data_IF_432064172474
#
_entry.id   IF_432064172474
#
_cell.length_a   1.000
_cell.length_b   1.000
_cell.length_c   1.000
_cell.angle_alpha   90.00
_cell.angle_beta   90.00
_cell.angle_gamma   90.00
#
_symmetry.space_group_name_H-M   'P 1'
#
loop_
_entity.id
_entity.type
_entity.pdbx_description
1 polymer ?
#
# COMPACT_ATOMS: atom_id res chain seq x y z
N UNK A 1 -15.24 23.04 -24.54
CA UNK A 1 -16.26 24.11 -24.02
C UNK A 1 -16.14 25.38 -23.50
N UNK A 2 -15.69 26.75 -23.53
CA UNK A 2 -15.57 27.40 -23.03
C UNK A 2 -16.51 28.31 -22.19
N UNK A 3 -16.68 27.50 -20.31
CA UNK A 3 -17.98 28.74 -19.81
C UNK A 3 -17.67 29.66 -19.42
N UNK A 4 -17.66 30.79 -19.59
CA UNK A 4 -17.61 32.09 -19.23
C UNK A 4 -18.45 32.35 -17.61
N UNK A 5 -17.82 32.35 -16.67
CA UNK A 5 -18.22 32.97 -15.62
C UNK A 5 -17.77 33.83 -14.79
N UNK A 6 -18.86 34.98 -14.35
CA UNK A 6 -18.13 36.26 -14.22
C UNK A 6 -17.52 36.44 -13.07
N UNK A 7 -16.58 37.31 -12.73
CA UNK A 7 -15.36 37.56 -12.02
C UNK A 7 -15.81 37.82 -10.29
N UNK A 8 -16.78 37.46 -9.59
CA UNK A 8 -17.01 37.07 -8.59
C UNK A 8 -17.50 35.30 -8.34
N UNK A 9 -18.04 35.12 -8.85
CA UNK A 9 -18.52 33.79 -8.05
C UNK A 9 -16.87 32.22 -8.53
N UNK A 10 -15.60 32.61 -8.43
CA UNK A 10 -14.37 31.70 -8.58
C UNK A 10 -13.98 31.72 -7.57
N UNK A 11 -14.23 32.41 -6.13
CA UNK A 11 -13.72 32.07 -4.55
C UNK A 11 -13.88 30.97 -4.34
N UNK A 12 -16.03 30.84 -4.13
CA UNK A 12 -16.61 29.39 -3.46
C UNK A 12 -16.15 28.25 -4.12
N UNK A 13 -15.72 27.74 -5.51
CA UNK A 13 -15.48 27.08 -5.96
C UNK A 13 -13.79 26.46 -5.87
N UNK A 14 -13.00 27.68 -5.48
CA UNK A 14 -11.53 27.56 -5.24
C UNK A 14 -11.12 27.11 -3.91
N UNK A 15 -12.08 27.42 -2.94
CA UNK A 15 -11.50 26.96 -1.61
C UNK A 15 -11.88 25.74 -1.47
N UNK A 16 -12.95 25.12 -2.33
CA UNK A 16 -13.51 23.58 -2.40
C UNK A 16 -12.58 22.75 -2.87
N UNK A 17 -11.97 23.23 -4.48
CA UNK A 17 -10.73 22.84 -4.71
C UNK A 17 -9.91 22.12 -4.43
N UNK A 18 -9.13 23.14 -3.69
CA UNK A 18 -7.68 23.23 -2.87
C UNK A 18 -7.69 22.12 -1.71
N UNK A 19 -9.05 21.82 -0.68
CA UNK A 19 -8.99 20.30 0.14
C UNK A 19 -9.29 19.15 -0.85
N UNK A 20 -9.18 19.39 -1.91
CA UNK A 20 -9.59 17.87 -2.30
C UNK A 20 -8.61 17.32 -3.01
N UNK A 21 -7.88 18.53 -3.96
CA UNK A 21 -6.32 17.90 -3.71
C UNK A 21 -5.20 17.26 -2.87
N UNK A 22 -5.40 18.03 -2.02
CA UNK A 22 -4.49 17.00 -0.72
C UNK A 22 -4.69 15.43 -1.15
N UNK A 23 -5.83 14.66 -1.09
CA UNK A 23 -6.19 13.59 -1.04
C UNK A 23 -5.42 12.60 -2.30
N UNK A 24 -5.54 13.25 -3.69
CA UNK A 24 -5.51 13.18 -4.58
C UNK A 24 -3.46 12.58 -4.45
N UNK A 25 -2.87 13.89 -4.33
CA UNK A 25 -1.35 13.50 -4.01
C UNK A 25 -1.15 12.56 -3.07
N UNK A 26 -1.80 12.42 -1.96
CA UNK A 26 -0.84 11.26 -1.10
C UNK A 26 -0.95 10.28 -1.76
N UNK A 27 -2.24 9.96 -2.96
CA UNK A 27 -1.81 8.10 -3.35
C UNK A 27 -0.77 8.22 -4.44
N UNK A 28 -0.43 9.70 -4.96
CA UNK A 28 0.00 9.14 -6.12
C UNK A 28 1.53 9.49 -5.85
N UNK A 29 2.01 10.45 -4.60
CA UNK A 29 3.29 10.54 -4.17
C UNK A 29 3.38 8.98 -3.30
N UNK A 30 2.77 7.96 -2.60
CA UNK A 30 2.59 6.81 -1.87
C UNK A 30 2.98 6.01 -3.43
N UNK A 31 2.47 6.04 -4.22
CA UNK A 31 2.54 5.05 -5.49
C UNK A 31 4.22 5.64 -6.50
N UNK A 32 4.42 6.74 -6.13
CA UNK A 32 5.90 7.11 -6.27
C UNK A 32 7.20 6.72 -5.47
N UNK A 33 6.91 6.35 -4.16
CA UNK A 33 7.81 6.06 -3.08
C UNK A 33 7.58 4.83 -2.88
N UNK A 34 6.83 4.15 -3.48
CA UNK A 34 7.09 2.30 -3.71
C UNK A 34 7.27 2.01 -4.87
N UNK A 35 7.27 2.64 -5.97
CA UNK A 35 8.21 2.45 -7.26
C UNK A 35 9.36 2.57 -6.92
N UNK A 36 9.68 4.20 -6.07
CA UNK A 36 11.26 4.33 -5.52
C UNK A 36 11.66 2.88 -4.52
N UNK A 37 11.24 2.35 -4.41
CA UNK A 37 11.88 0.89 -3.38
C UNK A 37 11.35 0.91 -2.01
N UNK A 38 10.98 2.10 -1.70
CA UNK A 38 10.54 2.46 -0.23
C UNK A 38 9.49 1.36 0.61
N UNK A 39 9.99 0.61 1.14
CA UNK A 39 9.44 -0.48 1.89
C UNK A 39 8.15 -0.64 2.52
N UNK A 40 8.23 0.53 3.16
CA UNK A 40 7.09 1.07 4.15
C UNK A 40 5.99 1.60 3.25
N UNK A 41 6.10 2.27 2.39
CA UNK A 41 5.24 2.71 1.21
C UNK A 41 4.64 1.14 0.43
N UNK A 42 5.54 1.04 0.00
CA UNK A 42 4.92 -0.23 -0.62
C UNK A 42 3.86 -1.72 0.31
N UNK A 43 4.07 -1.12 1.32
CA UNK A 43 3.20 -2.05 2.76
C UNK A 43 1.78 -0.98 2.37
N UNK A 44 2.07 0.55 2.68
CA UNK A 44 0.90 1.27 3.05
C UNK A 44 0.30 1.29 1.57
N UNK A 45 0.86 0.94 0.52
CA UNK A 45 -0.08 0.79 -0.72
C UNK A 45 -0.76 -0.23 -0.86
N UNK A 46 -0.26 -1.53 -0.53
CA UNK A 46 -1.14 -2.73 -0.73
C UNK A 46 -1.78 -2.63 0.60
N UNK A 47 -1.80 -2.13 1.58
CA UNK A 47 -3.01 -1.61 2.83
C UNK A 47 -4.05 -0.99 2.13
N UNK A 48 -3.57 -0.17 0.95
CA UNK A 48 -4.52 0.41 0.61
C UNK A 48 -5.57 -0.05 -0.45
N UNK A 49 -4.94 -0.64 -1.12
CA UNK A 49 -5.61 -1.60 -2.27
C UNK A 49 -6.67 -2.64 -1.55
N UNK A 50 -6.18 -3.03 -0.34
CA UNK A 50 -7.41 -3.61 0.70
C UNK A 50 -8.99 -3.36 0.64
N UNK A 51 -8.37 -1.97 1.18
CA UNK A 51 -9.30 -1.21 2.01
C UNK A 51 -10.46 -1.08 1.00
N UNK A 52 -9.35 0.16 -0.19
CA UNK A 52 -10.04 0.80 -1.33
C UNK A 52 -10.80 0.13 -2.21
N UNK A 53 -10.33 -0.60 -2.79
CA UNK A 53 -10.69 -1.33 -4.06
C UNK A 53 -10.74 -3.12 -3.28
N UNK A 54 -10.53 -3.48 -2.48
CA UNK A 54 -10.26 -4.96 -2.35
C UNK A 54 -9.93 -6.24 -3.19
N UNK A 55 -8.58 -5.15 -3.99
CA UNK A 55 -8.03 -6.15 -5.12
C UNK A 55 -6.51 -6.54 -3.98
N UNK A 56 -7.07 -7.78 -3.88
CA UNK A 56 -6.43 -8.58 -3.16
C UNK A 56 -5.54 -9.56 -3.52
N UNK A 57 -5.17 -9.04 -5.17
CA UNK A 57 -4.10 -9.62 -6.06
C UNK A 57 -3.02 -8.74 -6.06
N UNK A 58 -3.61 -7.42 -6.15
CA UNK A 58 -2.66 -6.01 -6.14
C UNK A 58 -2.19 -5.43 -4.90
N UNK A 59 -2.98 -6.06 -3.31
CA UNK A 59 -2.09 -5.94 -2.34
C UNK A 59 -1.49 -7.09 -2.11
N UNK A 60 -1.23 -7.79 -2.61
CA UNK A 60 -0.59 -9.19 -2.17
C UNK A 60 0.84 -8.78 -3.07
N UNK A 61 0.80 -8.23 -4.02
CA UNK A 61 1.94 -8.08 -5.07
C UNK A 61 2.86 -7.04 -4.17
N UNK A 62 2.21 -5.70 -3.78
CA UNK A 62 2.90 -4.72 -3.16
C UNK A 62 3.18 -4.80 -1.79
N UNK A 63 2.27 -5.65 -0.94
CA UNK A 63 2.54 -6.02 0.42
C UNK A 63 3.65 -7.41 0.27
N UNK A 64 3.84 -8.28 -0.98
CA UNK A 64 5.14 -8.91 -0.64
C UNK A 64 6.32 -8.40 -0.97
N UNK A 65 6.38 -7.50 -1.90
CA UNK A 65 7.81 -6.89 -1.94
C UNK A 65 7.84 -6.02 -0.99
N UNK A 66 7.17 -5.60 0.44
CA UNK A 66 7.89 -4.85 0.97
C UNK A 66 7.66 -6.06 2.31
N UNK A 67 7.58 -7.35 2.35
CA UNK A 67 7.66 -8.40 3.46
C UNK A 67 9.26 -8.60 2.92
N UNK A 68 9.35 -8.79 1.57
CA UNK A 68 11.03 -9.62 0.75
C UNK A 68 11.54 -8.85 1.77
N UNK A 69 11.89 -7.09 1.55
CA UNK A 69 12.45 -5.89 2.37
C UNK A 69 12.26 -6.28 3.49
N UNK A 70 12.07 -7.24 4.41
CA UNK A 70 11.96 -7.38 6.05
C UNK A 70 11.23 -6.63 7.22
N UNK A 71 9.90 -5.88 6.31
CA UNK A 71 9.36 -5.23 6.73
C UNK A 71 8.32 -6.42 7.77
N UNK A 72 8.06 -6.02 8.87
CA UNK A 72 7.30 -7.43 9.71
C UNK A 72 5.81 -6.93 9.42
N UNK A 73 5.42 -5.59 9.64
CA UNK A 73 4.01 -5.61 9.18
C UNK A 73 3.51 -6.53 8.21
N UNK A 74 4.10 -6.10 6.77
CA UNK A 74 3.92 -6.83 5.97
C UNK A 74 4.13 -7.96 5.88
N UNK A 75 4.93 -8.76 6.38
CA UNK A 75 4.75 -10.10 6.63
C UNK A 75 3.94 -10.80 7.57
N UNK A 76 3.19 -9.96 8.66
CA UNK A 76 2.34 -10.72 9.00
C UNK A 76 0.75 -10.12 7.91
N UNK A 77 0.96 -9.30 7.30
CA UNK A 77 -0.57 -8.93 6.64
C UNK A 77 -0.21 -10.22 5.41
N UNK A 78 0.59 -10.47 4.87
CA UNK A 78 0.77 -11.79 3.94
C UNK A 78 0.31 -13.05 4.74
N UNK A 79 0.70 -13.17 6.14
CA UNK A 79 0.44 -14.17 6.55
C UNK A 79 -1.01 -14.49 6.58
N UNK A 80 -1.49 -13.07 7.05
CA UNK A 80 -3.36 -13.35 6.84
C UNK A 80 -3.79 -13.32 5.93
N UNK A 81 -3.35 -12.78 4.08
CA UNK A 81 -3.78 -13.33 3.19
C UNK A 81 -3.49 -14.54 2.88
N UNK A 82 -2.32 -15.47 2.77
CA UNK A 82 -2.11 -16.75 2.92
C UNK A 82 -3.30 -17.65 3.80
N UNK A 83 -3.36 -16.94 4.99
CA UNK A 83 -4.49 -17.78 5.51
C UNK A 83 -6.00 -18.08 5.57
N UNK A 84 -6.87 -16.70 4.82
CA UNK A 84 -7.69 -16.39 3.98
C UNK A 84 -7.70 -17.27 2.91
N UNK A 85 -6.55 -17.12 1.75
CA UNK A 85 -6.72 -17.14 0.78
C UNK A 85 -7.37 -16.18 0.03
N UNK A 86 -6.95 -14.70 0.53
CA UNK A 86 -7.53 -13.54 -0.53
C UNK A 86 -6.48 -13.56 -1.21
N UNK A 87 -6.77 -13.48 -2.54
CA UNK A 87 -5.83 -13.12 -4.06
C UNK A 87 -4.56 -13.90 -3.86
N UNK A 88 -4.64 -15.16 -2.97
CA UNK A 88 -3.41 -16.39 -3.86
C UNK A 88 -4.34 -17.56 -2.85
N UNK A 89 -3.62 -18.27 -3.29
CA UNK A 89 -4.61 -19.96 -3.03
C UNK A 89 -3.98 -19.85 -1.59
N UNK A 90 -4.78 -20.33 -0.69
CA UNK A 90 -4.81 -20.50 0.97
C UNK A 90 -3.56 -21.77 0.93
N UNK A 91 -2.98 -21.25 2.17
CA UNK A 91 -1.43 -21.85 2.37
C UNK A 91 -1.10 -21.61 3.84
N UNK A 92 -1.41 -22.43 4.51
CA UNK A 92 -1.68 -22.38 6.32
C UNK A 92 -0.18 -22.35 6.25
N UNK A 93 0.95 -23.44 5.92
CA UNK A 93 2.51 -23.50 5.59
C UNK A 93 3.12 -22.33 5.83
N UNK A 94 2.81 -21.71 4.63
CA UNK A 94 3.32 -20.25 3.90
C UNK A 94 2.75 -19.11 5.06
N UNK A 95 1.72 -19.00 5.62
CA UNK A 95 1.16 -18.36 6.13
C UNK A 95 1.99 -18.09 7.70
N UNK A 96 1.81 -19.12 8.24
CA UNK A 96 2.87 -20.07 9.41
C UNK A 96 4.28 -19.31 9.75
N UNK A 97 5.09 -19.71 8.17
CA UNK A 97 6.14 -19.35 8.23
C UNK A 97 6.32 -18.26 8.31
N UNK A 98 5.56 -17.06 7.67
CA UNK A 98 5.63 -15.39 7.34
C UNK A 98 5.59 -14.97 8.89
N UNK A 99 4.15 -15.11 9.47
CA UNK A 99 4.62 -14.70 10.95
C UNK A 99 5.45 -15.03 11.68
N UNK A 100 6.08 -16.01 11.85
CA UNK A 100 6.98 -16.81 12.48
C UNK A 100 8.46 -15.52 11.74
N UNK A 101 8.46 -15.37 10.87
CA UNK A 101 9.54 -14.47 10.29
C UNK A 101 9.58 -13.16 10.63
N UNK A 102 8.68 -12.59 10.52
CA UNK A 102 8.10 -11.23 10.82
C UNK A 102 8.36 -10.84 12.28
N UNK A 103 9.14 -11.49 13.07
CA UNK A 103 9.22 -11.32 14.35
C UNK A 103 10.81 -11.86 14.77
N UNK A 104 11.44 -12.02 13.54
CA UNK A 104 13.10 -12.30 13.57
C UNK A 104 13.21 -11.40 12.64
N UNK A 105 14.02 -10.68 13.30
CA UNK A 105 14.71 -9.76 11.84
C UNK A 105 15.60 -10.39 10.75
N UNK A 106 15.17 -10.36 9.82
CA UNK A 106 16.12 -10.86 8.94
C UNK A 106 16.61 -9.96 8.21
N UNK A 107 18.01 -9.93 9.02
CA UNK A 107 19.06 -9.72 8.52
C UNK A 107 19.93 -10.05 9.61
N UNK A 108 20.25 -10.98 10.10
CA UNK A 108 21.80 -11.36 10.15
C UNK A 108 22.34 -11.93 9.30
N UNK A 109 22.82 -11.24 8.34
CA UNK A 109 23.59 -11.78 7.17
C UNK A 109 24.61 -11.71 7.69
N UNK A 110 25.18 -12.62 8.59
CA UNK A 110 26.57 -13.14 8.70
C UNK A 110 26.80 -13.55 7.11
N UNK A 111 27.71 -12.98 6.55
CA UNK A 111 28.73 -13.09 5.48
C UNK A 111 29.68 -13.33 6.07
N UNK A 112 29.80 -15.51 5.62
CA UNK A 112 31.13 -15.63 5.90
C UNK A 112 32.32 -15.37 5.17
#
# INVERSE_FOLDING_TARGET
MRVFYGMLGVFVFLSCTLSVRASDDYYTNLKKDANSGNALAQYKLGAMYLVVSGDYKKAFYWTNKSAIQGNSDAQNNLGLLYYYGQGVDKNIKKSRLLVGEGSRCRECICSE
#
